data_IF_403934051175
#
_entry.id   IF_403934051175
#
_cell.length_a   1.000
_cell.length_b   1.000
_cell.length_c   1.000
_cell.angle_alpha   90.00
_cell.angle_beta   90.00
_cell.angle_gamma   90.00
#
_symmetry.space_group_name_H-M   'P 1'
#
loop_
_entity.id
_entity.type
_entity.pdbx_description
1 polymer ?
#
# COMPACT_ATOMS: atom_id res chain seq x y z
N UNK A 1 19.31 5.64 39.61
CA UNK A 1 18.38 5.21 40.69
C UNK A 1 17.19 6.09 40.63
N UNK A 2 16.15 5.97 40.62
CA UNK A 2 15.30 4.49 40.60
C UNK A 2 13.97 4.91 39.53
N UNK A 3 13.81 4.32 38.50
CA UNK A 3 12.26 3.71 38.09
C UNK A 3 11.59 4.58 37.48
N UNK A 4 11.08 4.45 36.04
CA UNK A 4 10.16 5.05 34.83
C UNK A 4 9.13 4.07 35.33
N UNK A 5 8.10 4.65 35.75
CA UNK A 5 6.62 3.94 36.24
C UNK A 5 5.52 3.93 35.07
N UNK A 6 5.91 2.85 34.64
CA UNK A 6 5.10 2.69 33.61
C UNK A 6 3.24 2.39 33.47
N UNK A 7 3.08 3.30 33.30
CA UNK A 7 1.17 3.10 33.47
C UNK A 7 0.48 2.56 32.33
N UNK A 8 -0.05 1.10 32.28
CA UNK A 8 -0.90 0.62 31.45
C UNK A 8 -2.08 0.89 31.87
N UNK A 9 -2.93 2.24 30.76
CA UNK A 9 -4.14 2.00 30.89
C UNK A 9 -4.79 1.27 30.39
N UNK A 10 -5.69 0.77 31.95
CA UNK A 10 -6.82 -0.19 31.32
C UNK A 10 -7.53 -0.21 30.90
N UNK A 11 -8.24 -0.50 29.93
CA UNK A 11 -9.75 -0.34 29.08
C UNK A 11 -10.61 -1.10 29.84
N UNK A 12 -11.61 0.12 30.71
CA UNK A 12 -12.48 -0.33 31.60
C UNK A 12 -13.88 -0.12 30.37
N UNK A 13 -14.35 -1.44 29.75
CA UNK A 13 -15.24 -1.42 29.27
C UNK A 13 -16.95 -1.56 29.79
N UNK A 14 -17.58 -0.51 29.79
CA UNK A 14 -18.60 -0.01 29.92
C UNK A 14 -19.81 -1.36 29.30
N UNK A 15 -20.15 -2.02 29.96
CA UNK A 15 -21.16 -2.92 29.52
C UNK A 15 -22.55 -1.86 29.34
N UNK A 16 -23.35 -2.27 28.01
CA UNK A 16 -24.94 -1.64 27.31
C UNK A 16 -25.43 -3.31 27.28
N UNK A 17 -27.13 -2.92 27.68
CA UNK A 17 -27.32 -4.27 27.93
C UNK A 17 -27.52 -5.04 26.68
N UNK A 18 -27.59 -6.46 26.88
CA UNK A 18 -27.82 -7.49 25.70
C UNK A 18 -28.91 -7.61 25.17
N UNK A 19 -28.59 -7.38 23.63
CA UNK A 19 -29.55 -7.06 22.21
C UNK A 19 -30.00 -9.26 22.18
N UNK A 20 -31.40 -9.39 22.12
CA UNK A 20 -32.41 -10.20 22.15
C UNK A 20 -31.70 -11.80 21.13
N UNK A 21 -31.75 -12.97 21.73
CA UNK A 21 -31.44 -14.14 21.59
C UNK A 21 -32.23 -14.63 19.86
N UNK A 22 -31.59 -15.72 19.45
CA UNK A 22 -32.01 -16.43 18.50
C UNK A 22 -31.16 -16.73 17.53
N UNK A 23 -30.69 -17.71 16.48
CA UNK A 23 -29.83 -18.90 16.59
C UNK A 23 -29.05 -19.28 16.03
N UNK A 24 -28.48 -20.52 15.41
CA UNK A 24 -27.60 -20.91 15.04
C UNK A 24 -26.06 -20.34 15.30
N UNK A 25 -24.76 -21.06 15.96
CA UNK A 25 -23.65 -20.96 15.84
C UNK A 25 -23.06 -21.92 14.25
N UNK A 26 -23.05 -20.73 13.08
CA UNK A 26 -22.03 -20.95 11.96
C UNK A 26 -20.55 -21.35 12.34
N UNK A 27 -20.15 -22.40 12.50
CA UNK A 27 -18.37 -22.21 12.99
C UNK A 27 -17.98 -21.99 11.41
N UNK A 28 -17.58 -20.27 11.75
CA UNK A 28 -16.49 -20.08 10.71
C UNK A 28 -15.24 -20.07 11.10
N UNK A 29 -14.49 -21.09 10.23
CA UNK A 29 -12.85 -20.80 10.93
C UNK A 29 -12.18 -19.72 9.81
N UNK A 30 -12.52 -18.60 10.05
CA UNK A 30 -11.89 -17.22 9.76
C UNK A 30 -11.81 -16.86 10.80
N UNK A 31 -10.48 -16.22 10.98
CA UNK A 31 -9.82 -15.47 12.00
C UNK A 31 -10.57 -14.44 12.34
N UNK A 32 -11.46 -14.36 13.15
CA UNK A 32 -12.04 -13.42 14.00
C UNK A 32 -12.02 -11.92 14.20
N UNK A 33 -12.20 -10.98 13.86
CA UNK A 33 -11.84 -9.86 14.30
C UNK A 33 -11.47 -9.25 16.01
N UNK A 34 -10.56 -9.87 16.11
CA UNK A 34 -9.67 -9.56 17.94
C UNK A 34 -9.09 -7.89 18.40
N UNK A 35 -9.46 -7.07 17.81
CA UNK A 35 -8.98 -6.04 17.98
C UNK A 35 -9.70 -4.94 17.39
N UNK A 36 -10.10 -3.72 17.82
CA UNK A 36 -10.85 -2.47 17.50
C UNK A 36 -9.64 -1.27 17.89
N UNK A 37 -9.53 -0.34 15.98
CA UNK A 37 -8.87 0.91 16.29
C UNK A 37 -10.22 2.13 16.44
N UNK A 38 -10.08 3.26 16.90
CA UNK A 38 -11.55 3.86 16.73
C UNK A 38 -10.70 5.59 17.16
N UNK A 39 -10.76 6.33 16.42
CA UNK A 39 -10.45 7.59 16.47
C UNK A 39 -11.59 8.65 16.41
N UNK A 40 -11.61 9.91 16.97
CA UNK A 40 -12.54 10.56 16.64
C UNK A 40 -12.56 11.62 15.64
N UNK A 41 -13.35 11.87 14.92
CA UNK A 41 -13.34 12.89 13.78
C UNK A 41 -14.58 13.57 13.84
N UNK A 42 -14.00 15.15 12.74
CA UNK A 42 -15.12 16.12 13.00
C UNK A 42 -16.23 15.46 11.91
N UNK A 43 -17.17 16.42 11.93
CA UNK A 43 -18.48 15.70 10.70
C UNK A 43 -18.09 15.99 10.29
N UNK A 44 -17.23 17.33 9.28
CA UNK A 44 -17.12 17.14 7.80
C UNK A 44 -15.75 16.26 7.83
N UNK A 45 -14.95 15.90 8.15
CA UNK A 45 -14.25 15.02 8.14
C UNK A 45 -15.55 13.47 7.78
N UNK A 46 -16.18 13.18 8.58
CA UNK A 46 -16.89 12.19 8.68
C UNK A 46 -17.86 12.18 7.33
N UNK A 47 -18.39 13.41 6.88
CA UNK A 47 -19.13 13.26 5.51
C UNK A 47 -18.15 13.44 4.37
N UNK A 48 -16.91 13.22 4.38
CA UNK A 48 -15.92 13.61 3.56
C UNK A 48 -15.46 11.91 3.22
N UNK A 49 -15.64 11.17 4.27
CA UNK A 49 -14.95 10.03 4.67
C UNK A 49 -16.07 8.64 4.09
N UNK A 50 -17.61 9.17 4.73
CA UNK A 50 -18.54 8.72 3.86
C UNK A 50 -19.09 8.89 2.31
N UNK A 51 -18.38 9.98 1.68
CA UNK A 51 -18.43 10.04 0.07
C UNK A 51 -17.57 8.68 -0.36
N UNK A 52 -16.27 8.97 0.40
CA UNK A 52 -15.26 7.80 -0.54
C UNK A 52 -15.64 6.32 -0.28
N UNK A 53 -16.11 5.97 1.28
CA UNK A 53 -16.73 4.13 1.35
C UNK A 53 -18.18 4.22 0.19
N UNK A 54 -19.07 4.88 0.66
CA UNK A 54 -19.95 4.92 -0.72
C UNK A 54 -20.08 5.16 -2.11
N UNK A 55 -18.53 5.92 -2.89
CA UNK A 55 -18.96 5.22 -3.56
C UNK A 55 -17.54 3.98 -3.95
N UNK A 56 -17.13 3.29 -3.39
CA UNK A 56 -16.50 2.58 -3.36
C UNK A 56 -17.41 0.91 -3.36
N UNK A 57 -18.66 0.87 -3.28
CA UNK A 57 -19.35 -0.27 -2.75
C UNK A 57 -19.07 -0.97 -1.56
N UNK A 58 -18.13 -0.59 -0.45
CA UNK A 58 -17.93 -1.29 0.29
C UNK A 58 -18.96 -0.77 1.49
N UNK A 59 -18.61 -2.08 2.71
CA UNK A 59 -19.37 -1.27 3.86
C UNK A 59 -17.95 -0.17 4.80
N UNK A 60 -18.18 0.72 5.54
CA UNK A 60 -17.64 1.24 6.45
C UNK A 60 -16.77 0.44 6.93
N UNK A 61 -16.64 -0.28 7.79
CA UNK A 61 -15.78 -0.82 8.07
C UNK A 61 -14.85 -2.06 7.52
N UNK A 62 -15.24 -2.11 6.12
CA UNK A 62 -14.11 -2.78 5.11
C UNK A 62 -13.39 -2.01 4.30
N UNK A 63 -14.08 -0.77 4.02
CA UNK A 63 -13.50 0.29 3.88
C UNK A 63 -12.34 1.13 4.72
N UNK A 64 -12.94 1.51 5.85
CA UNK A 64 -11.91 1.63 6.83
C UNK A 64 -10.54 0.82 7.07
N UNK A 65 -10.63 -0.18 7.37
CA UNK A 65 -9.84 -1.63 7.30
C UNK A 65 -8.88 -1.66 6.00
N UNK A 66 -9.53 -1.40 4.98
CA UNK A 66 -8.13 -1.49 3.99
C UNK A 66 -7.76 -0.28 3.75
N UNK A 67 -8.48 1.13 4.08
CA UNK A 67 -7.21 2.12 3.82
C UNK A 67 -6.50 2.51 5.43
N UNK A 68 -6.66 1.79 6.11
CA UNK A 68 -5.52 1.68 7.65
C UNK A 68 -4.37 0.86 7.21
N UNK A 69 -5.03 -0.25 6.33
CA UNK A 69 -3.61 -1.35 6.12
C UNK A 69 -3.38 -1.02 4.71
N UNK A 70 -3.41 -0.47 4.10
CA UNK A 70 -2.88 0.21 2.76
C UNK A 70 -1.79 1.79 2.99
N UNK A 71 -2.18 2.56 4.12
CA UNK A 71 -1.07 3.21 4.75
C UNK A 71 -0.02 2.48 5.74
N UNK A 72 -0.59 1.79 6.53
CA UNK A 72 0.65 0.92 6.96
C UNK A 72 1.57 0.25 6.11
N UNK A 73 1.18 -0.65 5.10
CA UNK A 73 1.69 -1.15 4.24
C UNK A 73 2.85 0.18 3.40
N UNK A 74 1.70 1.02 3.04
CA UNK A 74 2.96 2.37 2.41
C UNK A 74 4.06 3.44 3.61
N UNK A 75 3.91 2.99 4.40
CA UNK A 75 4.58 3.57 5.73
C UNK A 75 5.86 2.64 6.48
N UNK A 76 5.61 1.19 6.23
CA UNK A 76 6.22 0.20 6.70
C UNK A 76 7.17 -0.34 5.07
N UNK A 77 8.43 0.19 5.24
CA UNK A 77 9.55 -0.29 3.91
C UNK A 77 10.25 -1.31 4.53
N UNK A 78 10.20 -1.41 5.42
CA UNK A 78 10.83 -2.97 6.14
C UNK A 78 9.97 -4.34 6.55
N UNK A 79 8.63 -3.75 6.47
CA UNK A 79 8.05 -5.08 7.18
C UNK A 79 7.29 -6.06 6.29
N UNK A 80 8.14 -6.89 5.18
CA UNK A 80 7.93 -7.69 4.00
C UNK A 80 6.36 -7.56 3.14
N UNK A 81 6.42 -6.32 2.91
CA UNK A 81 5.02 -6.17 2.25
C UNK A 81 5.56 -5.06 1.35
N UNK A 82 6.16 -5.32 0.25
CA UNK A 82 7.01 -4.96 -1.00
C UNK A 82 5.19 -4.97 -1.39
N UNK A 83 4.08 -4.18 -1.32
CA UNK A 83 3.26 -4.40 -1.94
C UNK A 83 3.24 -3.44 -3.29
N UNK A 84 3.96 -4.12 -4.04
CA UNK A 84 4.25 -3.14 -5.77
C UNK A 84 3.16 -3.28 -5.83
N UNK A 85 2.47 -1.67 -5.49
CA UNK A 85 1.03 -1.53 -6.20
C UNK A 85 0.93 -1.12 -7.62
N UNK A 86 -0.32 -0.92 -8.04
CA UNK A 86 -0.08 -0.63 -9.41
C UNK A 86 1.11 0.22 -9.84
N UNK A 87 0.81 1.38 -9.57
CA UNK A 87 1.41 2.55 -9.85
C UNK A 87 2.83 2.39 -10.04
N UNK A 88 3.65 1.13 -8.88
CA UNK A 88 5.20 0.69 -8.94
C UNK A 88 5.27 0.12 -10.00
N UNK A 89 4.47 -0.88 -10.69
CA UNK A 89 4.10 -1.74 -11.81
C UNK A 89 4.73 -1.20 -12.82
N UNK A 90 3.55 -0.17 -13.21
CA UNK A 90 3.27 1.11 -13.87
C UNK A 90 4.59 2.12 -14.45
N UNK A 91 5.20 2.60 -13.25
CA UNK A 91 5.86 3.34 -13.40
C UNK A 91 7.20 2.45 -13.73
N UNK A 92 7.78 1.19 -13.20
CA UNK A 92 8.25 0.50 -13.42
C UNK A 92 8.77 0.32 -14.60
N UNK A 93 7.63 -0.59 -15.41
CA UNK A 93 7.26 -0.69 -17.14
C UNK A 93 7.59 0.71 -17.76
N UNK A 94 7.26 1.83 -17.43
CA UNK A 94 7.31 3.17 -18.04
C UNK A 94 8.35 3.26 -17.97
N UNK A 95 9.55 3.12 -16.91
CA UNK A 95 11.16 3.33 -16.44
C UNK A 95 12.01 2.73 -18.04
N UNK A 96 11.49 1.15 -17.64
CA UNK A 96 12.10 -0.10 -19.12
C UNK A 96 12.01 0.57 -20.19
N UNK A 97 10.78 0.85 -20.39
CA UNK A 97 10.65 1.32 -22.18
C UNK A 97 11.58 2.56 -22.11
N UNK A 98 11.46 3.56 -21.48
CA UNK A 98 11.89 4.80 -21.54
C UNK A 98 13.54 4.35 -21.48
N UNK A 99 13.83 3.43 -21.03
CA UNK A 99 15.63 3.17 -21.12
C UNK A 99 16.13 2.44 -22.41
N UNK A 100 15.22 1.68 -22.55
CA UNK A 100 15.38 0.71 -23.87
C UNK A 100 15.19 1.48 -24.70
N UNK A 101 14.22 2.82 -25.43
CA UNK A 101 14.08 3.58 -26.10
C UNK A 101 15.20 4.50 -26.31
N UNK A 102 15.70 5.36 -25.07
CA UNK A 102 16.43 6.46 -25.56
C UNK A 102 18.01 5.94 -25.48
N UNK A 103 18.49 4.82 -25.47
CA UNK A 103 19.36 3.78 -25.67
C UNK A 103 19.40 3.61 -27.28
N UNK A 104 18.13 2.94 -27.46
CA UNK A 104 18.40 2.24 -29.06
C UNK A 104 18.09 4.13 -30.19
N UNK A 105 17.47 4.91 -29.72
CA UNK A 105 17.11 5.86 -30.56
C UNK A 105 18.86 6.91 -30.05
N UNK A 106 19.38 7.14 -29.66
CA UNK A 106 20.99 7.01 -29.62
C UNK A 106 21.98 6.67 -30.12
N UNK A 107 21.66 5.19 -30.53
CA UNK A 107 22.57 3.86 -31.24
C UNK A 107 22.06 4.59 -32.50
N UNK A 108 20.95 4.43 -32.81
CA UNK A 108 20.97 4.27 -34.79
C UNK A 108 20.71 6.01 -34.84
N UNK A 109 21.14 7.29 -34.28
CA UNK A 109 21.16 8.35 -34.33
C UNK A 109 22.97 8.68 -34.30
N UNK A 110 23.62 7.70 -33.86
CA UNK A 110 25.28 7.82 -33.94
C UNK A 110 25.37 6.89 -35.53
N UNK A 111 24.59 6.52 -35.99
CA UNK A 111 24.97 5.80 -37.20
C UNK A 111 25.16 3.91 -36.87
N UNK A 112 25.49 4.02 -35.15
CA UNK A 112 25.70 2.75 -34.79
C UNK A 112 24.51 1.53 -35.44
N UNK A 113 25.17 0.46 -35.56
CA UNK A 113 24.21 -0.74 -35.78
C UNK A 113 23.91 -1.34 -34.73
N UNK A 114 22.49 -1.59 -34.28
CA UNK A 114 22.37 -1.91 -33.17
C UNK A 114 21.96 -3.59 -33.47
N UNK A 115 22.63 -4.51 -32.87
CA UNK A 115 23.40 -5.73 -33.17
C UNK A 115 21.92 -6.37 -32.19
N UNK A 116 21.12 -7.68 -32.12
CA UNK A 116 20.03 -8.31 -31.42
C UNK A 116 20.88 -8.92 -30.43
N UNK A 117 21.67 -8.82 -30.05
CA UNK A 117 22.86 -9.34 -28.83
C UNK A 117 22.93 -7.65 -27.43
N UNK A 118 23.38 -6.30 -28.40
CA UNK A 118 22.85 -5.21 -27.94
C UNK A 118 22.00 -5.26 -27.31
N UNK A 119 20.80 -5.22 -28.17
CA UNK A 119 19.30 -5.22 -27.77
C UNK A 119 18.71 -6.36 -26.65
N UNK A 120 19.04 -7.08 -26.44
CA UNK A 120 18.82 -8.18 -25.59
C UNK A 120 19.39 -7.76 -24.11
N UNK A 121 20.67 -7.09 -23.79
CA UNK A 121 21.45 -6.44 -22.67
C UNK A 121 20.85 -5.36 -22.82
N UNK A 122 20.13 -4.88 -23.35
CA UNK A 122 19.63 -3.43 -22.97
C UNK A 122 18.40 -3.79 -22.29
N UNK A 123 17.51 -4.72 -22.59
CA UNK A 123 16.09 -4.99 -22.23
C UNK A 123 16.53 -6.05 -20.64
N UNK A 124 17.33 -7.10 -20.75
CA UNK A 124 17.78 -7.51 -19.36
C UNK A 124 18.04 -6.71 -18.57
N UNK A 125 18.91 -5.33 -18.81
CA UNK A 125 19.65 -4.62 -17.71
C UNK A 125 18.03 -3.51 -17.58
N UNK A 126 17.47 -3.41 -18.26
CA UNK A 126 16.48 -2.26 -17.69
C UNK A 126 15.17 -3.26 -16.57
N UNK A 127 14.92 -4.26 -17.45
CA UNK A 127 14.24 -5.13 -16.30
C UNK A 127 14.53 -5.56 -15.45
N UNK A 128 15.58 -5.55 -15.16
CA UNK A 128 16.45 -6.16 -13.58
C UNK A 128 16.34 -4.68 -12.91
N UNK A 129 16.48 -3.80 -13.01
CA UNK A 129 16.33 -2.38 -13.06
C UNK A 129 15.35 -1.60 -12.63
N UNK A 130 13.72 -2.09 -13.32
CA UNK A 130 12.76 -1.04 -13.69
C UNK A 130 12.38 -0.43 -11.91
N UNK A 131 12.12 -1.99 -11.25
CA UNK A 131 11.38 -1.84 -9.71
C UNK A 131 12.17 -0.87 -8.95
N UNK A 132 14.13 -0.98 -9.19
CA UNK A 132 14.55 -0.14 -7.77
C UNK A 132 14.32 1.24 -8.44
N UNK A 133 14.83 1.60 -9.62
CA UNK A 133 14.57 3.04 -9.95
C UNK A 133 12.70 3.08 -9.52
N UNK A 134 11.90 2.64 -9.80
CA UNK A 134 10.25 3.23 -10.00
C UNK A 134 10.49 3.27 -8.43
N UNK A 135 10.82 2.25 -7.20
CA UNK A 135 10.68 2.62 -5.80
C UNK A 135 11.53 3.71 -5.64
N UNK A 136 12.85 3.86 -6.07
CA UNK A 136 13.17 5.29 -5.63
C UNK A 136 12.78 6.65 -6.05
N UNK A 137 12.26 6.72 -7.03
CA UNK A 137 11.26 7.57 -7.84
C UNK A 137 10.27 8.02 -6.83
N UNK A 138 9.50 7.51 -5.73
CA UNK A 138 8.03 7.33 -5.60
C UNK A 138 8.84 7.88 -4.21
N UNK A 139 9.50 7.18 -3.32
CA UNK A 139 10.54 7.67 -2.26
C UNK A 139 10.62 9.31 -2.47
N UNK A 140 11.04 9.71 -3.15
CA UNK A 140 11.50 11.33 -3.71
C UNK A 140 10.21 12.15 -3.15
N UNK A 141 8.93 11.45 -3.80
CA UNK A 141 7.57 12.28 -3.71
C UNK A 141 7.07 12.13 -2.68
N UNK A 142 7.48 11.38 -1.56
CA UNK A 142 6.62 10.58 -0.53
C UNK A 142 7.79 11.65 0.57
N UNK A 143 9.13 11.92 0.50
CA UNK A 143 9.38 12.94 1.34
C UNK A 143 9.48 14.19 1.25
N UNK A 144 8.62 14.82 0.26
CA UNK A 144 8.09 16.19 0.62
C UNK A 144 6.75 16.44 1.12
#
# INVERSE_FOLDING_TARGET
>A
MTERRTRQVLCRVKQEPPCSKGDAVMKRDAESFTCAITTKVTEAEFKQLEQLWSASGMSRSEWCRKALLNQANLTNPNGNSHTVNEITVLLAELLALRTITVNLLHSLGSGEQVSREKLTNLTELADREKFRRAIDRLQQFIKK
#
